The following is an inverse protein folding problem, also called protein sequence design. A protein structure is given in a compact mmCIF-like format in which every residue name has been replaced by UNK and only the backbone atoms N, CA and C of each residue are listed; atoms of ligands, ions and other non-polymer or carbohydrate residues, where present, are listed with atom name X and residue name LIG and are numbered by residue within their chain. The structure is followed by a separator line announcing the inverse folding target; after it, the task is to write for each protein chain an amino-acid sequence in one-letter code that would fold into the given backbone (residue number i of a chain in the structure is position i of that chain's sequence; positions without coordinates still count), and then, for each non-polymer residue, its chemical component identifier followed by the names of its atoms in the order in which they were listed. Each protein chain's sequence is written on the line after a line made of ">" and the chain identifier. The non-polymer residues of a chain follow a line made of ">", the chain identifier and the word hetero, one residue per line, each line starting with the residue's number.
data_IF_277366735127
#
_entry.id   IF_277366735127
#
_cell.length_a   1.000
_cell.length_b   1.000
_cell.length_c   1.000
_cell.angle_alpha   90.00
_cell.angle_beta   90.00
_cell.angle_gamma   90.00
#
_symmetry.space_group_name_H-M   'P 1'
#
loop_
_entity.id
_entity.type
_entity.pdbx_description
1 polymer ?
#
# COMPACT_ATOMS: atom_id res chain seq x y z
N UNK A 1 8.74 14.36 -21.07
CA UNK A 1 9.78 15.45 -19.20
C UNK A 1 8.67 15.70 -18.79
N UNK A 2 7.45 16.50 -19.59
CA UNK A 2 6.50 17.12 -19.09
C UNK A 2 6.12 16.15 -17.44
N UNK A 3 5.47 15.10 -17.96
CA UNK A 3 4.76 14.43 -17.07
C UNK A 3 5.92 13.88 -15.75
N UNK A 4 6.75 13.56 -15.80
CA UNK A 4 7.66 13.34 -14.93
C UNK A 4 7.84 14.64 -13.82
N UNK A 5 7.98 16.19 -14.76
CA UNK A 5 7.73 17.20 -13.41
C UNK A 5 5.93 17.09 -13.13
N UNK A 6 5.28 17.36 -13.46
CA UNK A 6 3.45 17.42 -13.74
C UNK A 6 3.52 16.18 -11.80
N UNK A 7 4.15 14.61 -11.98
CA UNK A 7 4.22 14.08 -11.45
C UNK A 7 4.74 14.28 -9.82
N UNK A 8 5.97 14.90 -10.05
CA UNK A 8 6.77 15.43 -8.99
C UNK A 8 5.79 16.80 -8.13
N UNK A 9 5.71 17.42 -8.93
CA UNK A 9 4.63 18.54 -8.20
C UNK A 9 3.45 17.94 -7.50
N UNK A 10 2.48 16.90 -8.04
CA UNK A 10 1.36 16.32 -7.17
C UNK A 10 1.89 15.91 -5.91
N UNK A 11 3.43 15.07 -6.24
CA UNK A 11 4.11 14.68 -5.16
C UNK A 11 3.87 15.90 -3.56
N UNK A 12 3.73 16.84 -3.49
CA UNK A 12 3.78 17.71 -2.45
C UNK A 12 2.10 17.72 -1.81
N UNK A 13 1.30 17.01 -2.47
CA UNK A 13 0.01 17.54 -2.49
C UNK A 13 -0.73 16.71 -1.61
N UNK A 14 -1.35 16.77 -0.31
CA UNK A 14 -2.11 16.10 0.81
C UNK A 14 -3.25 16.25 0.69
N UNK A 15 -4.14 15.37 0.85
CA UNK A 15 -5.57 15.46 1.09
C UNK A 15 -6.19 14.62 2.46
N UNK A 16 -7.10 15.52 2.83
CA UNK A 16 -7.71 14.68 3.86
C UNK A 16 -8.66 13.20 3.52
N UNK A 17 -8.49 12.45 4.38
CA UNK A 17 -9.26 11.14 3.41
C UNK A 17 -10.62 10.88 5.34
N UNK A 18 -11.43 11.55 4.79
CA UNK A 18 -12.33 10.60 6.13
C UNK A 18 -12.99 9.25 6.65
N UNK A 19 -12.91 8.47 5.64
CA UNK A 19 -13.07 7.41 6.16
C UNK A 19 -12.09 6.54 6.81
N UNK A 20 -10.46 7.68 6.66
CA UNK A 20 -9.07 7.11 7.46
C UNK A 20 -8.92 7.86 8.50
N UNK A 21 -9.70 9.22 8.55
CA UNK A 21 -9.78 10.25 9.39
C UNK A 21 -8.18 10.64 9.22
N UNK A 22 -7.38 10.98 8.32
CA UNK A 22 -6.15 11.16 8.39
C UNK A 22 -5.74 12.29 6.92
N UNK A 23 -4.12 11.93 6.45
CA UNK A 23 -4.18 13.07 5.82
C UNK A 23 -3.06 12.63 4.24
N UNK A 24 -3.48 11.96 3.85
CA UNK A 24 -2.97 11.39 2.92
C UNK A 24 -2.31 11.80 1.42
N UNK A 25 -1.30 11.31 0.80
CA UNK A 25 -0.71 12.19 -0.46
C UNK A 25 -1.94 12.03 -1.72
N UNK A 26 -2.43 13.01 -2.18
CA UNK A 26 -3.44 12.90 -3.16
C UNK A 26 -3.36 12.05 -3.96
N UNK A 27 -2.23 11.98 -4.91
CA UNK A 27 -2.50 11.13 -5.80
C UNK A 27 -2.41 9.29 -5.82
N UNK A 28 -1.86 9.23 -4.68
CA UNK A 28 -2.01 7.64 -4.51
C UNK A 28 -3.77 7.59 -3.42
N UNK A 29 -4.05 9.04 -2.65
CA UNK A 29 -5.59 8.73 -2.21
C UNK A 29 -6.18 8.13 -3.37
N UNK A 30 -6.33 9.26 -4.70
CA UNK A 30 -7.11 8.94 -5.67
C UNK A 30 -7.34 7.45 -6.76
N UNK A 31 -6.00 7.54 -6.63
CA UNK A 31 -5.60 6.04 -7.20
C UNK A 31 -6.12 5.13 -6.69
N UNK A 32 -5.86 5.08 -5.36
CA UNK A 32 -6.96 3.88 -4.58
C UNK A 32 -8.70 4.07 -4.44
N UNK A 33 -8.55 5.02 -4.12
CA UNK A 33 -10.43 5.63 -4.16
C UNK A 33 -10.93 4.64 -5.73
N UNK A 34 -10.10 4.92 -6.53
CA UNK A 34 -10.96 4.66 -8.20
C UNK A 34 -10.77 2.99 -8.47
N UNK A 35 -9.53 2.60 -7.90
CA UNK A 35 -9.45 1.39 -7.83
C UNK A 35 -10.20 0.55 -6.94
N UNK A 36 -10.29 1.07 -5.74
CA UNK A 36 -11.52 0.46 -4.95
C UNK A 36 -13.04 0.66 -5.32
N UNK A 37 -13.35 1.54 -6.04
CA UNK A 37 -14.64 1.75 -6.91
C UNK A 37 -14.82 0.91 -7.94
N UNK A 38 -13.51 0.43 -8.84
CA UNK A 38 -13.86 -0.82 -9.72
C UNK A 38 -13.81 -2.12 -9.25
N UNK A 39 -13.12 -2.32 -8.04
CA UNK A 39 -13.29 -3.56 -7.70
C UNK A 39 -14.73 -3.95 -6.69
N UNK A 40 -15.29 -2.88 -6.47
CA UNK A 40 -16.58 -3.19 -5.45
C UNK A 40 -17.03 -4.02 -5.61
N UNK A 41 -17.77 -4.66 -7.33
CA UNK A 41 -18.47 -5.56 -7.99
C UNK A 41 -18.03 -7.08 -7.09
N UNK A 42 -16.70 -7.09 -7.25
CA UNK A 42 -16.14 -7.88 -6.71
C UNK A 42 -15.90 -8.62 -5.34
N UNK A 43 -15.61 -7.19 -4.67
CA UNK A 43 -15.91 -7.42 -3.01
C UNK A 43 -17.13 -7.53 -2.30
N UNK A 44 -18.28 -7.07 -3.00
CA UNK A 44 -19.85 -7.30 -2.39
C UNK A 44 -20.21 -8.73 -2.79
N UNK A 45 -20.08 -9.69 -1.72
CA UNK A 45 -20.64 -11.11 -1.80
C UNK A 45 -22.09 -10.94 -1.94
N UNK A 46 -22.94 -11.40 -3.05
CA UNK A 46 -24.40 -11.22 -3.13
C UNK A 46 -25.34 -11.73 -1.56
N UNK A 47 -26.03 -11.04 -1.04
CA UNK A 47 -26.90 -11.29 0.31
C UNK A 47 -27.48 -12.54 0.34
N UNK A 48 -28.03 -13.10 -0.94
CA UNK A 48 -28.77 -14.19 -0.77
C UNK A 48 -28.56 -15.78 -1.02
N UNK A 49 -27.26 -15.74 -1.10
CA UNK A 49 -26.77 -17.22 -1.15
C UNK A 49 -26.78 -17.67 0.48
N UNK A 50 -27.57 -17.81 1.42
CA UNK A 50 -27.64 -18.21 2.71
C UNK A 50 -26.05 -19.44 3.10
N UNK A 51 -25.16 -18.85 2.66
CA UNK A 51 -23.84 -18.97 3.04
C UNK A 51 -23.13 -18.23 3.59
N UNK A 52 -22.56 -18.25 4.89
CA UNK A 52 -21.60 -17.17 5.16
C UNK A 52 -20.37 -17.29 4.80
N UNK A 53 -20.59 -16.83 3.54
CA UNK A 53 -19.24 -16.42 2.90
C UNK A 53 -18.16 -16.15 3.57
N UNK A 54 -17.21 -17.01 4.37
CA UNK A 54 -16.10 -16.10 4.89
C UNK A 54 -15.57 -14.98 4.10
N UNK A 55 -15.46 -14.47 4.38
CA UNK A 55 -14.63 -12.87 4.10
C UNK A 55 -14.02 -13.27 3.12
N UNK A 56 -13.37 -12.94 1.98
CA UNK A 56 -12.52 -13.63 0.98
C UNK A 56 -11.32 -12.81 1.69
N UNK A 57 -10.07 -13.44 1.58
CA UNK A 57 -8.60 -13.56 2.21
C UNK A 57 -8.25 -12.72 1.08
N UNK A 58 -7.79 -11.11 1.48
CA UNK A 58 -7.37 -10.52 0.93
C UNK A 58 -5.82 -9.89 1.09
N UNK A 59 -4.98 -10.60 0.14
CA UNK A 59 -3.32 -10.15 -0.04
C UNK A 59 -3.32 -8.80 -1.00
N UNK A 60 -2.62 -8.14 -0.82
CA UNK A 60 -2.19 -6.80 -1.73
C UNK A 60 -0.54 -6.81 -1.97
N UNK A 61 -0.14 -6.79 -3.08
CA UNK A 61 1.29 -6.15 -3.40
C UNK A 61 1.12 -5.20 -4.52
N UNK A 62 2.22 -4.32 -4.24
CA UNK A 62 2.66 -3.73 -5.01
C UNK A 62 3.79 -2.80 -5.44
N UNK A 63 4.04 -2.21 -6.65
CA UNK A 63 5.67 -2.01 -6.64
C UNK A 63 5.67 -0.29 -6.45
N UNK A 64 6.84 0.03 -6.39
CA UNK A 64 6.45 1.57 -6.13
C UNK A 64 4.88 2.83 -6.33
N UNK A 65 4.25 3.30 -6.98
CA UNK A 65 3.41 4.17 -7.15
C UNK A 65 1.97 3.41 -7.08
N UNK A 66 2.00 1.56 -7.27
CA UNK A 66 1.35 0.32 -7.06
C UNK A 66 1.39 0.10 -5.38
N UNK A 67 2.98 0.16 -4.96
CA UNK A 67 2.83 -0.02 -3.70
C UNK A 67 2.30 0.71 -2.49
N UNK A 68 2.49 2.34 -2.84
CA UNK A 68 1.59 3.10 -2.41
C UNK A 68 0.61 3.18 -2.18
N UNK A 69 -0.19 2.78 -3.10
CA UNK A 69 -1.52 2.56 -3.48
C UNK A 69 -2.08 1.46 -2.74
N UNK A 70 -1.57 -0.36 -2.65
CA UNK A 70 -2.02 -0.83 -1.76
C UNK A 70 -1.83 -0.73 -0.67
N UNK A 71 -1.39 0.37 0.07
CA UNK A 71 -0.75 0.51 1.41
C UNK A 71 -2.04 1.37 1.60
N UNK A 72 -2.57 2.33 0.86
CA UNK A 72 -4.24 2.78 1.33
C UNK A 72 -4.89 2.02 0.88
N UNK A 73 -5.03 0.98 0.07
CA UNK A 73 -6.32 0.26 -0.24
C UNK A 73 -6.58 -0.67 0.88
N UNK A 74 -4.99 -0.96 1.38
CA UNK A 74 -5.34 -2.34 2.64
C UNK A 74 -6.20 -1.72 4.17
N UNK A 75 -5.71 -0.48 4.07
CA UNK A 75 -5.94 0.15 5.25
C UNK A 75 -7.65 0.40 5.07
N UNK A 76 -8.23 0.83 3.84
CA UNK A 76 -9.76 1.23 3.24
C UNK A 76 -10.21 -0.15 3.73
N UNK A 77 -9.82 -1.51 3.15
CA UNK A 77 -10.62 -2.26 3.12
C UNK A 77 -10.93 -3.34 4.29
N UNK A 78 -9.68 -2.71 5.50
CA UNK A 78 -9.62 -3.19 6.54
C UNK A 78 -11.11 -2.73 7.81
N UNK A 79 -11.08 -1.42 7.16
CA UNK A 79 -11.28 -0.14 8.03
C UNK A 79 -13.10 -0.66 7.71
N UNK A 80 -13.15 -1.26 6.43
CA UNK A 80 -14.32 -1.61 5.90
C UNK A 80 -14.78 -3.08 6.64
N UNK A 81 -13.67 -3.88 6.69
CA UNK A 81 -13.79 -5.24 7.57
C UNK A 81 -13.67 -6.21 7.03
N UNK A 82 -13.01 -6.31 5.60
CA UNK A 82 -12.18 -7.32 4.73
C UNK A 82 -11.45 -7.90 5.83
N UNK A 83 -10.81 -8.80 5.22
CA UNK A 83 -9.85 -9.46 6.07
C UNK A 83 -8.72 -9.34 5.12
N UNK A 84 -8.00 -8.26 5.37
CA UNK A 84 -6.48 -8.04 5.09
C UNK A 84 -5.99 -8.54 5.58
N UNK A 85 -5.06 -9.84 5.07
CA UNK A 85 -4.00 -10.70 5.57
C UNK A 85 -2.50 -10.40 5.68
N UNK A 86 -2.49 -9.63 4.11
CA UNK A 86 -0.79 -9.79 3.98
C UNK A 86 -0.72 -8.37 2.73
N UNK A 87 -0.19 -6.95 3.64
CA UNK A 87 0.37 -6.34 2.20
C UNK A 87 1.87 -6.12 1.94
N UNK A 88 2.00 -6.42 0.46
CA UNK A 88 3.84 -6.61 0.38
C UNK A 88 3.82 -5.39 -0.83
N UNK A 89 4.96 -4.74 -0.44
CA UNK A 89 5.46 -3.42 -1.48
C UNK A 89 6.57 -3.53 -1.70
N UNK A 90 7.16 -3.06 -2.53
CA UNK A 90 8.52 -3.23 -3.42
C UNK A 90 8.65 -1.91 -3.86
N UNK A 91 9.96 -0.41 -3.54
CA UNK A 91 10.26 0.25 -3.90
C UNK A 91 8.96 1.99 -4.09
N UNK A 92 8.36 1.52 -2.68
CA UNK A 92 6.98 1.98 -2.13
C UNK A 92 7.34 3.42 -2.04
N UNK A 93 7.08 4.67 -2.49
CA UNK A 93 6.81 5.93 -1.71
C UNK A 93 6.42 5.78 -0.53
N UNK A 94 6.47 7.36 0.15
CA UNK A 94 5.68 7.39 1.06
C UNK A 94 4.32 7.80 1.30
N UNK A 95 3.42 7.62 2.10
CA UNK A 95 1.78 7.48 1.16
C UNK A 95 1.21 8.69 2.46
N UNK A 96 1.99 9.17 3.35
CA UNK A 96 0.85 9.61 4.19
C UNK A 96 1.92 11.01 4.73
N UNK A 97 1.29 11.78 5.95
CA UNK A 97 1.84 12.88 6.96
C UNK A 97 2.72 11.69 8.23
N UNK A 98 3.29 12.69 9.08
CA UNK A 98 3.79 12.07 10.36
C UNK A 98 2.65 11.73 10.96
N UNK A 99 1.64 12.60 10.89
CA UNK A 99 0.47 12.20 11.94
C UNK A 99 -0.43 11.36 11.62
N UNK A 100 -0.49 11.07 10.18
CA UNK A 100 -1.18 9.39 9.59
C UNK A 100 -1.22 8.17 9.74
N UNK A 101 0.53 8.42 10.12
CA UNK A 101 1.04 7.35 11.00
C UNK A 101 0.45 6.02 11.48
N UNK A 102 0.19 6.30 12.95
CA UNK A 102 -0.27 5.77 13.76
C UNK A 102 -1.68 5.16 13.17
N UNK A 103 -1.95 5.82 12.36
CA UNK A 103 -3.46 5.32 11.64
C UNK A 103 -3.53 4.29 10.97
N UNK A 104 -2.39 4.03 9.98
CA UNK A 104 -2.62 3.53 8.67
C UNK A 104 -1.28 1.99 9.52
N UNK A 105 -0.33 2.67 10.67
CA UNK A 105 -0.03 1.55 11.51
C UNK A 105 -0.64 0.66 12.54
N UNK A 106 -2.45 1.02 12.60
CA UNK A 106 -2.95 0.14 13.45
C UNK A 106 -3.90 -0.55 12.52
N UNK A 107 -4.10 -0.71 11.49
CA UNK A 107 -5.09 -0.64 9.96
C UNK A 107 -4.51 -1.47 9.39
N UNK A 108 -2.98 -1.83 9.28
CA UNK A 108 -2.24 -2.73 8.13
C UNK A 108 -2.22 -3.93 9.23
N UNK A 109 -2.21 -5.15 8.30
CA UNK A 109 -1.88 -6.10 8.68
C UNK A 109 -0.46 -6.49 9.10
N UNK A 110 -0.50 -7.46 10.15
CA UNK A 110 0.70 -8.07 10.78
C UNK A 110 2.03 -8.49 9.86
N UNK A 111 1.55 -8.81 9.48
CA UNK A 111 2.47 -9.65 8.19
C UNK A 111 2.37 -8.26 6.47
N UNK A 112 2.89 -7.12 7.02
CA UNK A 112 3.39 -6.10 6.33
C UNK A 112 4.43 -5.88 5.86
N UNK A 113 5.05 -6.43 4.64
CA UNK A 113 6.36 -6.45 4.24
C UNK A 113 6.61 -5.25 3.18
N UNK A 114 7.47 -4.30 3.77
CA UNK A 114 8.10 -3.17 2.93
C UNK A 114 9.48 -3.67 2.32
N UNK A 115 9.25 -3.74 1.10
CA UNK A 115 11.06 -4.07 0.90
C UNK A 115 11.73 -2.46 0.03
N UNK A 116 12.62 -2.10 0.45
CA UNK A 116 13.59 -0.93 -0.10
C UNK A 116 14.71 -1.16 -0.26
N UNK A 117 15.59 -0.46 -1.45
CA UNK A 117 16.75 -0.79 -1.67
C UNK A 117 17.57 1.01 -1.13
N UNK A 118 18.16 0.72 -0.76
CA UNK A 118 18.98 1.83 0.34
C UNK A 118 19.36 2.97 -0.95
N UNK A 119 19.39 2.60 -2.50
CA UNK A 119 19.73 4.11 -3.38
C UNK A 119 17.99 4.09 -4.19
N UNK A 120 17.68 3.90 -4.37
CA UNK A 120 16.04 3.60 -4.08
C UNK A 120 15.77 5.49 -4.34
N UNK A 121 15.52 6.17 -4.79
CA UNK A 121 14.72 7.79 -4.29
C UNK A 121 13.54 7.39 -4.00
N UNK A 122 13.07 6.87 -4.64
CA UNK A 122 11.48 6.92 -4.55
C UNK A 122 10.98 6.47 -3.16
N UNK A 123 11.83 5.22 -2.26
CA UNK A 123 11.73 5.63 -0.96
C UNK A 123 11.20 6.08 0.26
N UNK A 124 12.19 7.38 -0.59
CA UNK A 124 12.68 8.57 0.24
C UNK A 124 11.37 9.94 -0.05
N UNK A 125 10.47 9.35 -1.06
CA UNK A 125 9.53 10.66 -1.38
C UNK A 125 8.47 10.74 -1.02
N UNK A 126 7.67 11.67 -0.59
CA UNK A 126 8.20 12.97 -0.58
C UNK A 126 9.16 13.15 0.75
N UNK A 127 10.28 14.14 0.46
CA UNK A 127 11.06 14.46 1.18
C UNK A 127 10.76 14.50 2.60
N UNK A 128 11.96 14.38 3.50
CA UNK A 128 11.35 14.57 5.07
C UNK A 128 11.19 15.71 6.01
N UNK A 129 10.14 16.22 6.26
CA UNK A 129 9.47 17.42 6.70
C UNK A 129 8.10 16.80 7.35
N UNK A 130 7.67 16.07 6.38
CA UNK A 130 5.84 16.04 6.59
C UNK A 130 5.39 14.86 6.07
N UNK A 131 6.54 13.66 5.82
CA UNK A 131 6.19 12.47 5.36
C UNK A 131 6.80 11.10 6.31
N UNK A 132 6.26 10.01 6.12
CA UNK A 132 6.51 9.14 6.93
C UNK A 132 6.45 7.68 6.20
N UNK A 133 7.68 6.98 6.83
CA UNK A 133 7.65 5.43 7.27
C UNK A 133 6.91 4.93 7.83
N UNK A 134 6.40 3.47 7.25
CA UNK A 134 5.47 2.77 7.56
C UNK A 134 7.35 1.60 8.44
N UNK A 135 6.55 1.08 9.75
CA UNK A 135 6.95 0.86 10.62
C UNK A 135 7.94 -1.18 9.71
N UNK A 136 9.47 -0.88 9.62
CA UNK A 136 9.99 -1.73 9.17
C UNK A 136 10.33 -2.35 8.20
N UNK A 137 10.67 -0.84 7.00
CA UNK A 137 11.01 -1.76 5.58
C UNK A 137 12.42 -2.54 5.64
N UNK A 138 12.26 -3.79 4.95
CA UNK A 138 13.42 -4.68 5.04
C UNK A 138 14.36 -3.54 3.79
N UNK A 139 15.42 -3.37 4.19
CA UNK A 139 16.65 -2.92 3.22
C UNK A 139 17.07 -4.08 2.23
N UNK A 140 17.42 -3.88 0.85
CA UNK A 140 17.63 -5.22 0.44
C UNK A 140 19.20 -4.19 -0.91
N UNK A 141 20.02 -5.13 -1.04
CA UNK A 141 21.15 -4.55 -2.00
C UNK A 141 20.45 -4.41 -3.10
N UNK A 142 19.10 -5.58 -3.35
CA UNK A 142 18.87 -5.37 -5.04
C UNK A 142 17.94 -6.10 -4.92
N UNK A 143 17.27 -5.47 -5.62
CA UNK A 143 15.13 -5.59 -5.44
C UNK A 143 15.49 -7.26 -6.21
N UNK A 144 16.31 -7.21 -7.27
CA UNK A 144 16.35 -8.65 -8.41
C UNK A 144 16.92 -9.99 -7.19
N UNK A 145 18.19 -9.95 -6.59
CA UNK A 145 18.42 -10.52 -6.01
C UNK A 145 17.21 -11.22 -4.62
N UNK A 146 16.40 -10.34 -4.01
CA UNK A 146 16.00 -10.79 -2.91
C UNK A 146 14.80 -11.36 -3.44
N UNK A 147 14.07 -10.88 -4.86
CA UNK A 147 13.09 -11.52 -5.57
C UNK A 147 13.07 -13.01 -5.92
N UNK A 148 14.68 -13.10 -6.41
CA UNK A 148 15.43 -14.34 -6.75
C UNK A 148 15.23 -15.57 -5.66
N UNK A 149 15.57 -15.06 -4.13
CA UNK A 149 15.73 -15.46 -2.84
C UNK A 149 14.26 -16.15 -2.46
N UNK A 150 13.62 -15.29 -2.83
CA UNK A 150 12.03 -15.40 -2.77
C UNK A 150 11.39 -16.38 -2.96
N UNK A 151 11.60 -16.64 -5.00
CA UNK A 151 10.96 -17.65 -5.58
C UNK A 151 11.85 -18.94 -5.47
N UNK A 152 13.42 -18.73 -4.82
CA UNK A 152 13.87 -19.75 -4.45
C UNK A 152 13.33 -20.87 -3.58
N UNK A 153 13.05 -19.88 -2.34
CA UNK A 153 12.45 -20.41 -1.10
C UNK A 153 11.08 -20.73 -1.53
N UNK A 154 10.26 -20.45 -2.06
CA UNK A 154 8.89 -21.25 -2.64
C UNK A 154 9.38 -22.34 -3.20
N UNK A 155 9.92 -22.23 -4.07
CA UNK A 155 10.55 -24.00 -5.27
C UNK A 155 10.73 -25.02 -3.89
N UNK A 156 11.21 -24.66 -3.26
CA UNK A 156 11.88 -25.76 -1.72
C UNK A 156 11.03 -26.34 -1.06
N UNK A 157 9.91 -25.27 -0.64
CA UNK A 157 8.98 -25.68 0.46
C UNK A 157 7.39 -26.18 -0.33
N UNK A 158 7.85 -27.14 -1.92
CA UNK A 158 6.89 -27.94 -2.66
C UNK A 158 7.44 -29.41 -2.53
#
# INVERSE_FOLDING_TARGET
>A
TADVWTGLQSMLMYTYDDELECSLHKGFHDHANRLLEDLQPLLVSPPDSGTIHKRATVELCGHSLGGAVAIIMACKLQKRGYNVVRVTTVGAPRVCKWDAVPVLAKLLPKDTLRIEHELDAVCYLPPKGKGLFLPRAHKVPSYSEYIQRLIHTFENEQ
#
